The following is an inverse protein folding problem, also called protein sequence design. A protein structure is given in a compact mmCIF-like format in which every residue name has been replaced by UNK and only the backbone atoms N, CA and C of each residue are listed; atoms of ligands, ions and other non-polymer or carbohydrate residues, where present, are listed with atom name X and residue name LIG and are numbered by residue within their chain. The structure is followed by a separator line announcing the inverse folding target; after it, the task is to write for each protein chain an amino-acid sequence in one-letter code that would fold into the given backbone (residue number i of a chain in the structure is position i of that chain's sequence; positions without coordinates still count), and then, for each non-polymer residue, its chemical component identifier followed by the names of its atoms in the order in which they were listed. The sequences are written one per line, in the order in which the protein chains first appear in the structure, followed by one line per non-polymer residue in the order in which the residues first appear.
data_IF_170489105780
#
_entry.id   IF_170489105780
#
_cell.length_a   1.000
_cell.length_b   1.000
_cell.length_c   1.000
_cell.angle_alpha   90.00
_cell.angle_beta   90.00
_cell.angle_gamma   90.00
#
_symmetry.space_group_name_H-M   'P 1'
#
loop_
_entity.id
_entity.type
_entity.pdbx_description
1 polymer ?
#
# COMPACT_ATOMS: atom_id res chain seq x y z
N UNK A 1 -9.83 10.92 28.56
CA UNK A 1 -10.61 10.73 27.93
C UNK A 1 -10.13 11.13 25.89
N UNK A 2 -8.78 12.25 26.24
CA UNK A 2 -8.52 12.33 25.27
C UNK A 2 -7.25 11.79 24.68
N UNK A 3 -6.60 11.13 25.64
CA UNK A 3 -5.42 9.96 25.25
C UNK A 3 -5.69 8.54 24.88
N UNK A 4 -7.37 8.67 25.45
CA UNK A 4 -8.03 6.99 24.60
C UNK A 4 -8.19 7.42 23.34
N UNK A 5 -9.01 8.10 23.17
CA UNK A 5 -9.33 8.43 21.69
C UNK A 5 -8.41 8.98 20.22
N UNK A 6 -7.43 9.47 20.65
CA UNK A 6 -5.74 9.64 20.30
C UNK A 6 -5.19 8.16 19.95
N UNK A 7 -5.53 7.55 20.73
CA UNK A 7 -4.77 5.51 20.31
C UNK A 7 -5.38 5.08 19.54
N UNK A 8 -6.78 4.98 19.62
CA UNK A 8 -7.74 4.49 18.72
C UNK A 8 -7.89 5.20 17.35
N UNK A 9 -7.55 6.35 17.05
CA UNK A 9 -7.60 6.70 15.92
C UNK A 9 -5.92 6.49 15.22
N UNK A 10 -5.17 6.51 15.97
CA UNK A 10 -3.97 6.01 15.95
C UNK A 10 -3.60 4.63 14.94
N UNK A 11 -4.54 3.78 16.00
CA UNK A 11 -4.99 2.03 15.21
C UNK A 11 -5.65 2.12 14.56
N UNK A 12 -6.39 2.98 13.74
CA UNK A 12 -7.42 2.38 12.77
C UNK A 12 -6.55 2.61 11.45
N UNK A 13 -6.13 3.28 11.23
CA UNK A 13 -5.25 3.01 9.55
C UNK A 13 -4.40 2.34 9.05
N UNK A 14 -3.81 1.57 10.17
CA UNK A 14 -3.08 -0.06 9.40
C UNK A 14 -3.95 -1.02 8.90
N UNK A 15 -4.61 -1.44 10.43
CA UNK A 15 -5.80 -2.28 10.03
C UNK A 15 -6.93 -2.33 9.04
N UNK A 16 -6.62 -1.11 8.47
CA UNK A 16 -7.92 -0.76 7.68
C UNK A 16 -6.92 -0.87 6.28
N UNK A 17 -5.57 -0.81 6.09
CA UNK A 17 -5.35 -0.89 5.00
C UNK A 17 -5.00 -2.41 5.29
N UNK A 18 -4.69 -3.00 5.70
CA UNK A 18 -4.38 -3.96 5.64
C UNK A 18 -5.86 -5.10 5.37
N UNK A 19 -7.06 -4.92 5.88
CA UNK A 19 -8.06 -5.24 5.63
C UNK A 19 -8.12 -5.19 4.03
N UNK A 20 -8.11 -3.96 3.49
CA UNK A 20 -8.49 -3.04 1.92
C UNK A 20 -6.88 -4.09 1.16
N UNK A 21 -6.04 -4.53 1.78
CA UNK A 21 -5.17 -5.48 0.78
C UNK A 21 -5.45 -6.44 0.82
N UNK A 22 -5.78 -6.89 1.84
CA UNK A 22 -6.54 -8.69 1.70
C UNK A 22 -7.85 -8.78 0.85
N UNK A 23 -8.43 -7.68 0.30
CA UNK A 23 -9.89 -7.91 -0.42
C UNK A 23 -9.20 -7.85 -1.81
N UNK A 24 -8.17 -6.69 -1.86
CA UNK A 24 -7.50 -7.12 -3.29
C UNK A 24 -6.64 -8.30 -3.50
N UNK A 25 -6.20 -8.66 -2.75
CA UNK A 25 -5.29 -10.47 -2.51
C UNK A 25 -6.34 -11.38 -3.13
N UNK A 26 -7.92 -11.26 -2.51
CA UNK A 26 -8.52 -12.36 -3.03
C UNK A 26 -9.54 -12.20 -4.09
N UNK A 27 -8.89 -10.70 -4.57
CA UNK A 27 -10.27 -10.64 -5.43
C UNK A 27 -9.40 -9.93 -6.40
N UNK A 28 -8.49 -9.92 -6.98
CA UNK A 28 -7.69 -9.29 -8.03
C UNK A 28 -8.99 -9.49 -9.58
N UNK A 29 -8.75 -7.96 -10.22
CA UNK A 29 -9.91 -7.66 -11.18
C UNK A 29 -9.07 -8.68 -12.37
N UNK A 30 -10.35 -9.45 -13.05
CA UNK A 30 -9.70 -10.51 -13.84
C UNK A 30 -9.80 -10.22 -15.29
N UNK A 31 -10.40 -8.69 -15.79
CA UNK A 31 -10.50 -8.47 -17.02
C UNK A 31 -10.14 -6.85 -17.03
N UNK A 32 -9.67 -6.17 -17.61
CA UNK A 32 -8.97 -4.59 -17.91
C UNK A 32 -10.64 -3.89 -17.74
N UNK A 33 -10.36 -3.45 -16.55
CA UNK A 33 -11.79 -2.10 -16.07
C UNK A 33 -11.04 -1.44 -15.66
N UNK A 34 -11.76 0.14 -16.47
CA UNK A 34 -11.45 1.35 -16.01
C UNK A 34 -12.07 1.76 -14.84
N UNK A 35 -12.64 1.22 -13.70
CA UNK A 35 -13.14 1.27 -12.48
C UNK A 35 -12.33 0.68 -11.16
N UNK A 36 -11.91 -0.01 -10.94
CA UNK A 36 -11.00 -0.97 -10.65
C UNK A 36 -9.83 -1.77 -11.05
N UNK A 37 -8.68 -1.64 -10.16
CA UNK A 37 -7.48 -2.28 -10.63
C UNK A 37 -5.99 -1.58 -10.60
N UNK A 38 -5.13 -2.59 -11.03
CA UNK A 38 -3.80 -1.56 -11.39
C UNK A 38 -3.57 -0.69 -12.56
N UNK A 39 -4.44 0.16 -12.93
CA UNK A 39 -4.65 1.00 -13.42
C UNK A 39 -3.35 2.05 -14.42
N UNK A 40 -2.40 1.61 -14.62
CA UNK A 40 -0.99 2.49 -15.05
C UNK A 40 -1.19 2.02 -16.71
N UNK A 41 -1.11 3.10 -17.30
CA UNK A 41 -1.04 2.77 -18.89
C UNK A 41 0.11 1.57 -19.43
N UNK A 42 0.78 1.43 -19.05
CA UNK A 42 1.65 -0.09 -19.33
C UNK A 42 0.63 -0.86 -18.88
N UNK A 43 0.39 -1.20 -17.64
CA UNK A 43 -0.41 -2.78 -16.88
C UNK A 43 -1.64 -2.57 -18.09
N UNK A 44 -2.47 -1.60 -18.87
CA UNK A 44 -3.62 -1.61 -19.37
C UNK A 44 -3.24 -2.56 -20.62
N UNK A 45 -1.70 -2.18 -21.25
CA UNK A 45 -1.27 -2.80 -22.63
C UNK A 45 -2.16 -3.64 -23.24
N UNK A 46 -1.81 -4.99 -22.54
CA UNK A 46 -2.86 -6.95 -22.99
C UNK A 46 -3.04 -7.08 -21.73
N UNK A 47 -4.16 -8.19 -21.98
CA UNK A 47 -4.70 -8.83 -20.76
C UNK A 47 -3.47 -9.61 -19.87
N UNK A 48 -2.43 -9.69 -20.31
CA UNK A 48 -1.01 -10.38 -20.00
C UNK A 48 -0.72 -9.61 -18.98
N UNK A 49 -0.06 -8.46 -19.40
CA UNK A 49 0.23 -6.89 -18.25
C UNK A 49 -0.81 -7.02 -17.48
N UNK A 50 -1.86 -6.92 -17.65
CA UNK A 50 -2.99 -6.84 -16.44
C UNK A 50 -3.17 -7.76 -15.66
N UNK A 51 -3.02 -9.12 -15.88
CA UNK A 51 -3.00 -10.12 -14.95
C UNK A 51 -1.99 -10.08 -14.30
N UNK A 52 -0.49 -10.10 -14.74
CA UNK A 52 0.62 -10.01 -13.45
C UNK A 52 0.54 -8.47 -12.81
N UNK A 53 0.37 -7.97 -13.01
CA UNK A 53 0.01 -6.80 -12.61
C UNK A 53 -0.65 -6.82 -11.59
N UNK A 54 -1.89 -6.61 -11.86
CA UNK A 54 -2.56 -7.20 -10.47
C UNK A 54 -3.08 -8.12 -9.79
N UNK A 55 -2.09 -9.51 -10.59
CA UNK A 55 -1.60 -10.68 -9.48
C UNK A 55 -0.43 -9.66 -8.66
N UNK A 56 0.54 -8.93 -8.58
CA UNK A 56 1.35 -8.32 -8.03
C UNK A 56 1.11 -7.45 -7.13
N UNK A 57 0.29 -6.40 -7.66
CA UNK A 57 0.16 -5.06 -6.67
C UNK A 57 -0.71 -5.60 -5.55
N UNK A 58 -1.69 -6.52 -5.24
CA UNK A 58 -1.84 -6.74 -4.04
C UNK A 58 -1.19 -7.34 -2.80
N UNK A 59 0.17 -7.42 -3.30
CA UNK A 59 1.38 -8.59 -2.67
C UNK A 59 2.30 -7.14 -2.10
N UNK A 60 2.54 -6.07 -2.60
CA UNK A 60 3.09 -4.72 -2.68
C UNK A 60 2.34 -4.51 -1.71
N UNK A 61 0.71 -3.97 -1.44
CA UNK A 61 -0.25 -3.34 -1.09
C UNK A 61 -0.27 -4.30 0.46
N UNK A 62 -0.23 -5.31 0.56
CA UNK A 62 -0.37 -5.87 1.71
C UNK A 62 1.50 -6.11 2.64
N UNK A 63 1.88 -6.13 2.09
CA UNK A 63 3.83 -6.26 2.62
C UNK A 63 3.85 -4.38 3.42
N UNK A 64 3.12 -3.49 2.52
CA UNK A 64 3.02 -2.29 2.86
C UNK A 64 2.07 -1.97 4.38
N UNK A 65 0.87 -2.55 3.95
CA UNK A 65 -0.03 -2.32 5.44
C UNK A 65 0.82 -2.91 6.35
N UNK A 66 0.98 -4.29 6.38
CA UNK A 66 2.16 -4.97 7.84
C UNK A 66 3.16 -3.86 7.94
N UNK A 67 3.77 -3.71 7.21
CA UNK A 67 4.69 -2.88 8.00
C UNK A 67 4.57 -1.72 8.70
N UNK A 68 3.46 -1.25 7.91
CA UNK A 68 2.32 0.11 8.58
C UNK A 68 2.25 -0.41 9.79
N UNK A 69 1.27 -1.38 9.79
CA UNK A 69 0.69 -2.21 11.51
C UNK A 69 1.75 -2.19 12.69
N UNK A 70 3.03 -2.61 12.05
CA UNK A 70 4.21 -2.65 12.85
C UNK A 70 5.03 -1.06 13.32
N UNK A 71 5.05 -0.13 12.38
CA UNK A 71 5.22 1.22 12.67
C UNK A 71 4.05 2.01 13.72
N UNK A 72 2.97 1.37 13.89
CA UNK A 72 1.94 2.20 14.50
C UNK A 72 2.17 1.41 16.07
N UNK A 73 2.37 0.18 16.01
CA UNK A 73 2.70 -0.64 17.32
C UNK A 73 4.08 -0.40 17.77
N UNK A 74 5.15 0.19 17.32
CA UNK A 74 6.36 0.85 17.40
C UNK A 74 5.97 2.03 18.91
N UNK A 75 5.68 2.78 17.49
CA UNK A 75 4.80 4.24 17.66
C UNK A 75 4.30 4.31 19.32
N UNK A 76 3.51 3.88 19.24
CA UNK A 76 2.81 3.43 20.84
C UNK A 76 3.70 2.89 21.97
N UNK A 77 4.22 1.75 21.66
CA UNK A 77 5.57 1.37 22.63
C UNK A 77 6.16 2.59 23.18
N UNK A 78 6.60 3.42 22.25
CA UNK A 78 8.03 4.50 22.50
C UNK A 78 7.10 6.03 22.27
N UNK A 79 5.60 5.50 22.52
CA UNK A 79 5.41 6.93 23.15
C UNK A 79 5.40 8.37 22.21
N UNK A 80 5.57 7.77 20.91
CA UNK A 80 6.40 9.06 20.09
C UNK A 80 4.73 9.95 19.91
N UNK A 81 5.51 11.48 20.00
CA UNK A 81 3.94 12.56 19.49
C UNK A 81 3.17 11.88 17.89
N UNK A 82 2.14 12.38 18.23
CA UNK A 82 1.71 11.93 16.70
C UNK A 82 1.96 12.98 15.93
N UNK A 83 2.35 14.20 16.32
CA UNK A 83 3.17 15.15 14.87
C UNK A 83 4.25 14.49 14.19
N UNK A 84 5.33 13.66 15.33
CA UNK A 84 6.27 13.28 14.32
C UNK A 84 6.12 12.42 13.90
N UNK A 85 4.85 11.41 13.84
CA UNK A 85 4.70 9.99 13.23
C UNK A 85 4.07 10.43 11.98
N UNK A 86 3.40 11.53 11.74
CA UNK A 86 2.52 11.66 10.59
C UNK A 86 3.90 12.55 9.92
N UNK A 87 4.55 12.83 10.64
CA UNK A 87 5.74 13.54 9.65
C UNK A 87 7.04 12.03 9.27
N UNK A 88 7.08 11.02 9.46
CA UNK A 88 7.81 9.97 9.13
C UNK A 88 6.57 9.42 8.00
N UNK A 89 5.82 9.39 8.49
CA UNK A 89 4.73 8.44 7.33
C UNK A 89 5.28 9.24 6.14
N UNK A 90 5.03 10.59 5.95
CA UNK A 90 4.69 11.38 4.88
C UNK A 90 6.07 10.91 3.97
N UNK A 91 7.02 11.36 4.44
CA UNK A 91 8.50 10.67 3.90
C UNK A 91 8.81 9.36 3.76
N UNK A 92 8.01 8.18 4.59
CA UNK A 92 8.00 6.92 4.24
C UNK A 92 7.21 6.52 2.63
N UNK A 93 6.26 7.27 2.92
CA UNK A 93 5.15 7.18 1.44
C UNK A 93 5.80 8.01 0.99
N UNK A 94 6.43 8.88 0.56
CA UNK A 94 7.08 9.77 -0.79
C UNK A 94 8.05 8.60 -1.55
N UNK A 95 9.07 8.86 -0.36
CA UNK A 95 10.10 7.20 -0.76
C UNK A 95 9.16 6.22 -1.81
N UNK A 96 8.49 5.28 -0.85
CA UNK A 96 7.55 3.95 -1.43
C UNK A 96 7.08 4.00 -2.46
N UNK A 97 6.27 5.29 -3.10
CA UNK A 97 5.92 5.91 -4.20
C UNK A 97 6.97 5.84 -4.94
N UNK A 98 8.07 6.57 -5.27
CA UNK A 98 9.03 6.52 -5.44
C UNK A 98 9.75 5.00 -6.06
N UNK A 99 9.67 4.16 -4.89
CA UNK A 99 10.11 2.88 -4.74
C UNK A 99 9.62 2.27 -6.37
N UNK A 100 8.45 2.40 -5.47
CA UNK A 100 7.26 1.69 -6.56
C UNK A 100 7.12 1.60 -8.21
N UNK A 101 7.24 3.17 -8.33
CA UNK A 101 7.40 3.58 -9.43
C UNK A 101 8.47 3.15 -10.41
N UNK A 102 9.70 2.70 -9.46
CA UNK A 102 10.92 2.79 -10.51
C UNK A 102 10.78 0.92 -10.69
N UNK A 103 10.28 0.40 -9.53
CA UNK A 103 10.15 -1.13 -9.50
C UNK A 103 9.51 -1.43 -10.93
N UNK A 104 8.10 -0.88 -11.31
CA UNK A 104 6.96 -0.84 -12.30
C UNK A 104 7.86 -0.54 -13.73
N UNK A 105 8.69 0.18 -13.68
CA UNK A 105 9.45 0.57 -15.04
C UNK A 105 10.50 -0.12 -15.53
N UNK A 106 11.55 -0.36 -14.45
CA UNK A 106 12.52 -1.67 -14.70
C UNK A 106 11.88 -3.11 -15.09
N UNK A 107 10.78 -3.33 -14.15
CA UNK A 107 10.22 -4.81 -14.23
C UNK A 107 9.32 -4.69 -15.96
N UNK A 108 9.63 -3.48 -16.68
CA UNK A 108 8.61 -3.99 -17.75
C UNK A 108 9.50 -3.69 -19.03
N UNK A 109 10.55 -3.20 -18.96
CA UNK A 109 11.82 -2.44 -19.64
C UNK A 109 12.29 -3.98 -19.62
N UNK A 110 12.13 -5.08 -18.27
CA UNK A 110 13.28 -6.16 -18.93
C UNK A 110 12.84 -7.85 -19.61
N UNK A 111 11.34 -7.25 -19.01
CA UNK A 111 10.39 -8.35 -19.91
C UNK A 111 9.40 -7.88 -21.23
N UNK A 112 9.68 -6.91 -21.66
CA UNK A 112 9.56 -6.38 -23.42
C UNK A 112 10.52 -5.98 -24.04
#
# INVERSE_FOLDING_TARGET
MEESSNIFLHLLIGPLLLVLSLIFFYFPPKKINLIYGHRTTLSMKNQDTWNEANKRSPYMMLLVSAITCIFQLIGIVFNIAFDKTILYATIFFSRWINYWRNIDRTTIENHF
#
